data_IF_199533261333
#
_entry.id   IF_199533261333
#
_cell.length_a   1.000
_cell.length_b   1.000
_cell.length_c   1.000
_cell.angle_alpha   90.00
_cell.angle_beta   90.00
_cell.angle_gamma   90.00
#
_symmetry.space_group_name_H-M   'P 1'
#
loop_
_entity.id
_entity.type
_entity.pdbx_description
1 polymer ?
#
# COMPACT_ATOMS: atom_id res chain seq x y z
N UNK A 1 2.62 -3.21 -30.63
CA UNK A 1 2.20 -3.24 -29.38
C UNK A 1 2.92 -3.22 -28.11
N UNK A 2 3.86 -1.59 -28.13
CA UNK A 2 4.36 -1.51 -26.92
C UNK A 2 3.51 -1.84 -25.35
N UNK A 3 4.09 -3.22 -24.84
CA UNK A 3 3.79 -3.45 -23.38
C UNK A 3 4.77 -2.59 -22.59
N UNK A 4 4.08 -1.26 -22.22
CA UNK A 4 4.61 -0.43 -21.36
C UNK A 4 5.74 -1.18 -20.22
N UNK A 5 6.57 -1.49 -20.31
CA UNK A 5 7.95 -2.48 -19.54
C UNK A 5 7.54 -1.44 -18.55
N UNK A 6 7.18 -1.90 -16.99
CA UNK A 6 7.45 -1.73 -15.88
C UNK A 6 8.51 -1.98 -14.84
N UNK A 7 9.09 -1.13 -15.95
CA UNK A 7 11.04 -0.85 -15.20
C UNK A 7 11.17 0.74 -15.08
N UNK A 8 11.89 0.36 -14.21
CA UNK A 8 13.18 1.86 -13.86
C UNK A 8 13.87 1.97 -14.98
N UNK A 9 14.84 3.23 -14.82
CA UNK A 9 15.89 3.52 -15.38
C UNK A 9 17.36 3.23 -14.58
N UNK A 10 18.41 2.44 -14.85
CA UNK A 10 19.35 2.37 -13.89
C UNK A 10 19.14 3.65 -12.88
N UNK A 11 19.48 5.17 -13.29
CA UNK A 11 19.28 6.28 -12.24
C UNK A 11 18.25 5.92 -11.07
N UNK A 12 17.13 6.33 -11.70
CA UNK A 12 15.84 5.95 -10.99
C UNK A 12 15.98 4.80 -10.29
N UNK A 13 16.46 3.45 -10.45
CA UNK A 13 16.85 2.22 -9.37
C UNK A 13 17.56 2.47 -8.41
N UNK A 14 18.85 3.20 -9.08
CA UNK A 14 19.82 3.61 -7.67
C UNK A 14 19.38 4.46 -6.70
N UNK A 15 18.19 5.57 -7.40
CA UNK A 15 17.79 6.64 -6.37
C UNK A 15 17.16 6.18 -5.16
N UNK A 16 15.87 5.18 -5.70
CA UNK A 16 15.09 4.35 -5.40
C UNK A 16 16.00 3.67 -4.22
N UNK A 17 16.91 2.71 -4.85
CA UNK A 17 16.97 1.92 -3.88
C UNK A 17 17.80 2.73 -2.16
N UNK A 18 18.54 4.20 -3.09
CA UNK A 18 18.96 5.11 -1.76
C UNK A 18 17.96 5.30 -0.96
N UNK A 19 17.21 5.68 -1.40
CA UNK A 19 15.70 6.42 -0.65
C UNK A 19 15.27 4.68 0.49
N UNK A 20 15.07 3.78 -0.17
CA UNK A 20 14.63 2.38 0.57
C UNK A 20 15.60 2.33 1.61
N UNK A 21 16.75 2.19 1.65
CA UNK A 21 17.84 2.09 2.69
C UNK A 21 18.15 2.87 3.19
N UNK A 22 18.04 4.26 3.20
CA UNK A 22 18.02 5.45 4.51
C UNK A 22 16.87 4.92 5.23
N UNK A 23 15.71 4.43 4.89
CA UNK A 23 14.35 4.61 5.38
C UNK A 23 14.56 3.02 6.36
N UNK A 24 15.01 2.02 5.70
CA UNK A 24 15.70 1.07 6.19
C UNK A 24 16.20 1.14 7.33
N UNK A 25 17.44 1.93 7.59
CA UNK A 25 18.33 1.93 8.07
C UNK A 25 17.59 3.01 9.86
N UNK A 26 16.64 3.81 9.64
CA UNK A 26 16.22 4.79 10.34
C UNK A 26 15.35 3.63 11.21
N UNK A 27 14.90 3.27 10.58
CA UNK A 27 13.38 2.19 11.01
C UNK A 27 14.11 0.33 11.63
N UNK A 28 14.76 0.51 12.40
CA UNK A 28 15.19 -0.91 12.68
C UNK A 28 13.98 -1.44 13.02
N UNK A 29 13.73 -1.13 14.38
CA UNK A 29 12.62 -1.43 14.45
C UNK A 29 11.28 -2.34 14.07
N UNK A 30 11.43 -2.13 12.73
CA UNK A 30 10.24 -2.81 11.83
C UNK A 30 10.69 -3.84 11.32
N UNK A 31 12.05 -4.19 11.59
CA UNK A 31 12.30 -5.39 10.41
C UNK A 31 13.46 -6.06 11.35
N UNK A 32 13.50 -6.14 12.63
CA UNK A 32 14.45 -6.77 13.26
C UNK A 32 15.34 -7.97 12.69
N UNK A 33 16.72 -8.49 12.62
CA UNK A 33 17.51 -9.12 12.36
C UNK A 33 17.44 -9.64 10.79
N UNK A 34 16.78 -8.29 9.84
CA UNK A 34 17.14 -8.46 8.62
C UNK A 34 18.31 -7.80 8.28
N UNK A 35 19.16 -8.10 7.04
CA UNK A 35 20.08 -7.18 6.21
C UNK A 35 19.60 -6.90 4.80
N UNK A 36 20.27 -5.61 4.78
CA UNK A 36 19.87 -4.99 4.02
C UNK A 36 20.52 -5.10 2.40
N UNK A 37 21.96 -5.84 2.50
CA UNK A 37 22.14 -5.80 1.16
C UNK A 37 21.54 -7.61 0.62
N UNK A 38 20.67 -8.40 1.51
CA UNK A 38 20.22 -9.34 1.01
C UNK A 38 18.46 -9.10 0.58
N UNK A 39 17.89 -7.94 1.07
CA UNK A 39 17.08 -7.27 0.64
C UNK A 39 17.57 -6.41 -0.71
N UNK A 40 18.25 -5.91 -1.17
CA UNK A 40 18.95 -5.16 -1.97
C UNK A 40 18.66 -6.31 -3.26
N UNK A 41 19.88 -7.06 -3.05
CA UNK A 41 20.28 -8.07 -3.72
C UNK A 41 18.09 -8.84 -4.33
N UNK A 42 17.73 -8.72 -3.33
CA UNK A 42 16.49 -9.46 -4.29
C UNK A 42 15.45 -8.40 -5.12
N UNK A 43 15.32 -6.79 -4.63
CA UNK A 43 14.85 -6.00 -5.36
C UNK A 43 15.73 -6.03 -6.80
N UNK A 44 17.17 -6.08 -6.62
CA UNK A 44 18.12 -5.79 -8.30
C UNK A 44 17.46 -7.19 -8.73
N UNK A 45 17.37 -8.18 -8.52
CA UNK A 45 16.74 -9.12 -9.09
C UNK A 45 15.60 -9.24 -9.68
N UNK A 46 14.56 -8.24 -9.05
CA UNK A 46 12.85 -8.06 -9.59
C UNK A 46 12.70 -6.53 -10.03
N UNK A 47 12.83 -6.25 -11.22
CA UNK A 47 13.11 -4.85 -11.85
C UNK A 47 11.35 -4.75 -11.61
N UNK A 48 10.86 -5.27 -11.69
CA UNK A 48 9.28 -4.81 -11.71
C UNK A 48 8.84 -4.76 -10.38
N UNK A 49 9.63 -5.25 -9.35
CA UNK A 49 8.86 -5.68 -8.24
C UNK A 49 9.57 -3.73 -7.68
N UNK A 50 10.48 -3.74 -8.12
CA UNK A 50 11.01 -2.70 -7.78
C UNK A 50 10.32 -1.44 -8.49
N UNK A 51 10.21 -1.30 -9.72
CA UNK A 51 9.09 -0.42 -10.12
C UNK A 51 7.71 -0.37 -9.20
N UNK A 52 7.23 -1.56 -8.74
CA UNK A 52 5.76 -1.30 -7.77
C UNK A 52 6.26 -0.67 -6.44
N UNK A 53 7.40 -0.79 -5.86
CA UNK A 53 7.88 0.24 -4.87
C UNK A 53 7.96 1.74 -5.53
N UNK A 54 8.64 1.89 -6.22
CA UNK A 54 8.72 3.33 -6.79
C UNK A 54 6.95 3.96 -7.15
N UNK A 55 6.42 3.07 -7.76
CA UNK A 55 4.69 3.92 -7.54
C UNK A 55 4.58 4.03 -6.05
N UNK A 56 4.85 2.44 -5.06
CA UNK A 56 4.67 3.37 -3.67
C UNK A 56 5.07 4.79 -3.37
N UNK A 57 6.06 4.76 -3.88
CA UNK A 57 6.85 6.11 -3.34
C UNK A 57 6.30 7.44 -3.66
N UNK A 58 6.65 7.63 -5.01
CA UNK A 58 5.65 8.51 -6.04
C UNK A 58 4.53 8.60 -5.52
N UNK A 59 3.62 8.18 -5.22
CA UNK A 59 2.38 8.46 -4.36
C UNK A 59 1.88 8.65 -2.91
N UNK A 60 3.33 8.83 -2.19
CA UNK A 60 3.72 9.11 -0.90
C UNK A 60 3.13 7.92 0.31
N UNK A 61 3.28 6.81 -0.08
CA UNK A 61 3.45 5.38 0.95
C UNK A 61 4.25 5.62 1.49
N UNK A 62 6.01 5.91 1.57
CA UNK A 62 7.09 5.27 2.07
C UNK A 62 6.95 4.34 2.74
N UNK A 63 7.30 2.79 1.25
CA UNK A 63 7.30 1.49 1.70
C UNK A 63 8.67 1.64 2.12
N UNK A 64 8.61 0.66 3.46
CA UNK A 64 9.18 0.11 4.27
C UNK A 64 9.43 -1.83 4.49
N UNK A 65 10.44 -2.26 4.44
CA UNK A 65 10.56 -4.05 4.78
C UNK A 65 9.85 -3.75 6.61
N UNK A 66 8.64 -4.92 6.18
CA UNK A 66 8.39 -4.87 7.89
C UNK A 66 8.53 -6.92 7.88
N UNK A 67 9.15 -6.86 7.18
CA UNK A 67 9.48 -8.90 7.26
C UNK A 67 9.87 -9.45 6.34
N UNK A 68 9.68 -10.59 6.55
CA UNK A 68 10.23 -11.49 5.76
C UNK A 68 9.71 -13.37 5.89
N UNK A 69 9.25 -13.58 4.87
CA UNK A 69 8.99 -15.23 4.81
C UNK A 69 9.28 -16.03 4.82
N UNK A 70 10.27 -16.68 5.68
CA UNK A 70 11.37 -17.82 5.19
C UNK A 70 10.52 -19.20 4.54
N UNK A 71 9.07 -19.54 4.38
CA UNK A 71 8.70 -20.48 3.59
C UNK A 71 8.53 -19.92 1.90
N UNK A 72 8.52 -18.99 1.60
CA UNK A 72 8.37 -18.18 0.52
C UNK A 72 9.56 -17.46 -0.31
N UNK A 73 10.63 -17.26 0.74
CA UNK A 73 11.66 -16.45 0.33
C UNK A 73 11.36 -15.40 -0.20
N UNK A 74 10.52 -14.76 0.80
CA UNK A 74 10.04 -12.95 0.37
C UNK A 74 10.30 -12.11 1.56
N UNK A 75 10.86 -10.79 1.25
CA UNK A 75 10.30 -9.61 1.88
C UNK A 75 9.23 -9.30 2.32
N UNK A 76 8.59 -8.80 2.51
CA UNK A 76 7.23 -8.38 2.75
C UNK A 76 7.64 -6.73 3.23
N UNK A 77 6.94 -5.64 2.13
CA UNK A 77 7.14 -4.32 2.43
C UNK A 77 5.47 -3.79 2.43
N UNK A 78 5.24 -2.90 3.30
CA UNK A 78 4.25 -1.67 3.27
C UNK A 78 4.27 -0.59 3.72
N UNK A 79 3.54 0.38 3.09
CA UNK A 79 3.11 1.57 2.79
C UNK A 79 3.51 2.17 4.75
N UNK A 80 4.54 2.46 4.56
CA UNK A 80 4.63 2.99 6.06
C UNK A 80 4.32 4.74 6.24
N UNK A 81 3.81 5.51 5.48
CA UNK A 81 3.92 7.35 5.65
C UNK A 81 2.56 7.42 6.86
N UNK A 82 2.98 8.00 7.67
CA UNK A 82 2.31 8.64 8.68
C UNK A 82 1.22 8.11 8.59
N UNK A 83 0.69 9.14 7.47
CA UNK A 83 -1.30 9.48 7.23
C UNK A 83 -1.01 8.62 5.80
N UNK A 84 -2.31 8.01 5.34
CA UNK A 84 -3.05 7.32 4.08
C UNK A 84 -2.06 8.13 3.11
N UNK A 85 -1.77 7.63 1.85
CA UNK A 85 -1.00 8.11 0.78
C UNK A 85 -1.32 8.87 -0.17
N UNK A 86 -1.25 10.04 0.46
CA UNK A 86 -1.69 11.90 -0.68
C UNK A 86 -2.34 11.45 -2.02
N UNK A 87 -1.75 11.13 -3.22
CA UNK A 87 -1.71 10.28 -4.32
C UNK A 87 -2.94 9.71 -4.42
N UNK A 88 -3.11 8.63 -3.22
CA UNK A 88 -4.33 8.01 -3.58
C UNK A 88 -5.40 7.93 -2.76
N UNK A 89 -5.97 9.42 -2.37
CA UNK A 89 -6.97 9.36 -1.73
C UNK A 89 -7.91 10.04 -2.73
N UNK A 90 -9.18 10.42 -2.51
CA UNK A 90 -10.53 10.53 -2.72
C UNK A 90 -10.68 9.55 -3.58
N UNK A 91 -10.24 7.74 -3.62
CA UNK A 91 -11.12 7.01 -4.55
C UNK A 91 -12.41 6.41 -3.64
N UNK A 92 -12.87 5.60 -4.71
CA UNK A 92 -13.93 4.67 -4.13
C UNK A 92 -13.45 3.12 -4.16
N UNK A 93 -14.34 2.08 -3.93
CA UNK A 93 -13.88 1.04 -3.52
C UNK A 93 -12.86 0.46 -5.07
N UNK A 94 -14.11 -0.07 -5.79
CA UNK A 94 -13.54 -1.16 -6.77
C UNK A 94 -14.18 -0.19 -8.37
N UNK A 95 -14.40 -1.11 -9.34
CA UNK A 95 -14.71 -0.26 -10.92
C UNK A 95 -15.85 -0.16 -10.56
N UNK A 96 -16.68 -1.94 -10.01
CA UNK A 96 -18.18 -1.46 -9.69
C UNK A 96 -18.96 -0.45 -9.09
N UNK A 97 -17.91 0.06 -7.85
CA UNK A 97 -18.69 1.31 -7.25
C UNK A 97 -18.45 2.61 -7.93
N UNK A 98 -17.19 2.85 -8.82
CA UNK A 98 -17.17 3.95 -10.02
C UNK A 98 -18.23 3.79 -10.59
N UNK A 99 -18.83 3.22 -11.22
CA UNK A 99 -19.52 2.49 -12.34
C UNK A 99 -20.97 3.21 -11.83
N UNK A 100 -21.12 2.44 -10.94
CA UNK A 100 -22.36 2.99 -10.20
C UNK A 100 -22.79 4.67 -10.22
N UNK A 101 -22.13 4.93 -10.05
CA UNK A 101 -21.99 6.45 -9.54
C UNK A 101 -22.32 7.32 -10.66
N UNK A 102 -23.79 7.87 -10.74
CA UNK A 102 -23.86 8.94 -12.04
C UNK A 102 -23.25 10.18 -12.13
N UNK A 103 -23.37 10.81 -10.72
CA UNK A 103 -22.72 12.27 -10.91
C UNK A 103 -21.24 11.81 -9.88
N UNK A 104 -20.41 12.99 -9.58
CA UNK A 104 -18.86 13.22 -8.76
C UNK A 104 -18.32 12.34 -8.81
N UNK A 105 -18.46 11.49 -10.18
CA UNK A 105 -17.07 9.98 -10.12
C UNK A 105 -15.56 10.93 -9.72
N UNK A 106 -14.96 9.82 -8.42
CA UNK A 106 -13.62 9.87 -8.38
C UNK A 106 -12.73 9.86 -10.04
N UNK A 107 -11.66 9.83 -9.80
CA UNK A 107 -11.14 10.10 -10.79
C UNK A 107 -10.69 8.66 -11.21
N UNK A 108 -10.37 8.19 -9.39
CA UNK A 108 -9.84 6.27 -10.12
C UNK A 108 -10.87 5.36 -8.68
N UNK A 109 -10.22 4.26 -8.65
CA UNK A 109 -10.76 3.24 -7.52
C UNK A 109 -9.57 2.99 -7.08
N UNK A 110 -9.70 2.18 -5.65
CA UNK A 110 -8.96 1.57 -4.63
C UNK A 110 -8.26 0.15 -5.48
N UNK A 111 -9.04 -0.58 -6.20
CA UNK A 111 -8.71 -1.87 -6.76
C UNK A 111 -7.85 -1.93 -7.73
N UNK A 112 -8.54 -0.81 -9.28
CA UNK A 112 -7.77 -0.30 -10.29
C UNK A 112 -6.05 0.21 -10.04
N UNK A 113 -6.39 1.25 -9.22
CA UNK A 113 -4.88 1.66 -8.59
C UNK A 113 -3.91 0.89 -8.19
N UNK A 114 -4.66 0.07 -7.00
CA UNK A 114 -3.68 -0.99 -6.62
C UNK A 114 -3.04 -1.95 -7.81
N UNK A 115 -3.82 -2.88 -8.46
CA UNK A 115 -3.45 -3.62 -9.52
C UNK A 115 -2.35 -2.84 -10.37
N UNK A 116 -2.55 -1.62 -11.30
CA UNK A 116 -1.96 -0.31 -12.19
C UNK A 116 -0.68 -0.61 -11.32
N UNK A 117 -0.84 -0.21 -10.28
CA UNK A 117 1.10 -0.53 -9.36
C UNK A 117 1.70 -1.90 -8.74
N UNK A 118 0.35 -2.68 -9.60
CA UNK A 118 1.46 -4.16 -9.14
C UNK A 118 1.35 -4.16 -7.47
N UNK A 119 0.62 -4.17 -6.92
CA UNK A 119 0.51 -4.21 -5.45
C UNK A 119 -0.34 -4.68 -4.96
N UNK A 120 -0.98 -5.18 -3.28
CA UNK A 120 -2.53 -5.55 -2.87
C UNK A 120 -2.79 -4.46 -2.01
N UNK A 121 -3.74 -4.85 -1.42
CA UNK A 121 -4.26 -3.83 0.03
C UNK A 121 -3.50 -4.69 0.50
N UNK A 122 -3.96 -4.35 1.57
CA UNK A 122 -3.42 -4.42 3.10
C UNK A 122 -4.66 -5.28 3.90
N UNK A 123 -5.07 -6.22 4.13
CA UNK A 123 -6.00 -7.13 4.60
C UNK A 123 -6.37 -6.31 5.88
N UNK A 124 -7.45 -6.27 6.47
CA UNK A 124 -7.59 -6.20 8.03
C UNK A 124 -6.78 -6.75 9.37
N UNK A 125 -5.62 -7.74 8.97
CA UNK A 125 -4.85 -8.20 9.99
C UNK A 125 -3.53 -8.08 9.57
N UNK A 126 -3.13 -7.64 8.33
CA UNK A 126 -2.16 -6.85 7.48
C UNK A 126 -2.09 -5.84 8.66
N UNK A 127 -3.26 -4.57 8.41
CA UNK A 127 -3.56 -3.34 8.87
C UNK A 127 -3.16 -3.43 10.16
N UNK A 128 -3.50 -4.07 11.49
CA UNK A 128 -3.16 -4.39 12.51
C UNK A 128 -1.95 -4.86 12.82
N UNK A 129 -1.37 -5.83 12.06
CA UNK A 129 0.43 -5.86 12.25
C UNK A 129 1.01 -4.39 12.22
N UNK A 130 0.67 -3.59 10.87
CA UNK A 130 1.15 -2.25 10.61
C UNK A 130 1.13 -1.57 12.04
N UNK A 131 -0.13 -1.33 12.42
CA UNK A 131 -0.08 -0.92 13.74
C UNK A 131 1.08 -1.23 14.99
N UNK A 132 1.24 -2.41 14.77
CA UNK A 132 2.17 -2.65 16.14
C UNK A 132 3.84 -1.83 15.56
N UNK A 133 3.82 -1.37 13.94
CA UNK A 133 5.22 -0.82 13.74
C UNK A 133 5.40 0.25 13.94
N UNK A 134 4.42 1.34 14.80
CA UNK A 134 3.99 2.93 15.20
C UNK A 134 2.68 3.19 14.72
N UNK A 135 2.18 4.47 14.55
CA UNK A 135 0.75 4.88 14.61
C UNK A 135 0.93 5.43 13.37
N UNK A 136 -0.08 4.93 12.34
CA UNK A 136 -0.35 5.39 11.10
C UNK A 136 -1.92 5.27 10.94
N UNK A 137 -2.22 5.93 10.20
CA UNK A 137 -3.75 7.46 9.89
C UNK A 137 -4.40 7.34 11.26
N UNK A 138 -3.89 8.50 11.88
CA UNK A 138 -3.99 8.86 13.32
C UNK A 138 -4.91 10.02 12.90
N UNK A 139 -4.95 10.53 11.72
CA UNK A 139 -6.33 11.93 10.67
C UNK A 139 -6.09 11.40 9.70
N UNK A 140 -5.98 10.58 9.41
CA UNK A 140 -6.48 9.78 7.55
C UNK A 140 -7.27 8.64 8.22
N UNK A 141 -8.06 7.87 7.32
CA UNK A 141 -8.34 6.63 7.02
C UNK A 141 -7.88 5.95 5.72
N UNK A 142 -7.75 4.35 5.92
CA UNK A 142 -7.57 3.38 4.94
C UNK A 142 -8.51 2.67 4.60
N UNK A 143 -8.78 2.33 3.11
CA UNK A 143 -9.63 0.91 2.34
C UNK A 143 -8.88 0.00 2.64
N UNK A 144 -9.06 -1.10 3.53
CA UNK A 144 -8.48 -2.33 3.35
C UNK A 144 -9.29 -3.60 2.47
N UNK A 145 -8.46 -4.77 2.41
CA UNK A 145 -8.97 -5.46 1.45
C UNK A 145 -10.42 -5.99 2.36
N UNK A 146 -11.53 -6.02 1.32
CA UNK A 146 -12.99 -6.06 1.92
C UNK A 146 -13.36 -7.23 1.77
N UNK A 147 -13.87 -7.85 2.14
CA UNK A 147 -14.28 -9.71 2.23
C UNK A 147 -15.21 -9.34 1.07
N UNK A 148 -15.60 -10.62 0.48
CA UNK A 148 -16.34 -10.63 -0.47
C UNK A 148 -17.84 -10.56 0.42
N UNK A 149 -18.23 -11.55 1.51
CA UNK A 149 -19.71 -11.53 1.53
C UNK A 149 -19.73 -9.92 1.68
N UNK A 150 -18.93 -9.13 2.50
CA UNK A 150 -19.53 -8.08 2.75
C UNK A 150 -19.69 -7.17 1.00
N UNK A 151 -18.83 -7.08 0.41
CA UNK A 151 -18.64 -6.43 -0.93
C UNK A 151 -20.14 -6.55 -1.56
N UNK A 152 -20.42 -8.15 -1.71
CA UNK A 152 -21.80 -8.40 -2.41
C UNK A 152 -22.67 -7.62 -2.00
N UNK A 153 -22.98 -7.24 -0.34
CA UNK A 153 -23.81 -6.41 -0.21
C UNK A 153 -23.43 -4.96 -0.49
N UNK A 154 -22.99 -4.21 -1.24
CA UNK A 154 -22.34 -3.26 -1.58
C UNK A 154 -21.52 -2.56 -0.68
N UNK A 155 -21.13 -3.00 0.15
CA UNK A 155 -20.19 -2.48 1.39
C UNK A 155 -18.77 -2.61 0.64
N UNK A 156 -17.75 -2.01 1.70
CA UNK A 156 -16.79 -1.97 1.26
C UNK A 156 -15.85 -1.39 2.93
N UNK A 157 -14.70 -2.00 3.53
CA UNK A 157 -14.31 -1.92 5.27
C UNK A 157 -12.74 -0.92 4.61
N UNK A 158 -12.68 -0.24 5.59
CA UNK A 158 -11.98 0.62 6.00
C UNK A 158 -11.26 0.60 7.48
N UNK A 159 -10.25 1.16 7.88
CA UNK A 159 -9.71 1.08 8.83
C UNK A 159 -8.88 2.69 9.44
N UNK A 160 -9.02 2.98 10.82
CA UNK A 160 -8.05 4.06 11.08
C UNK A 160 -7.50 3.94 12.64
N UNK A 161 -6.56 5.02 12.90
CA UNK A 161 -6.00 4.67 14.70
C UNK A 161 -6.40 6.03 15.34
N UNK A 162 -7.62 5.78 16.01
CA UNK A 162 -7.86 6.78 17.37
C UNK A 162 -7.78 6.28 18.51
N UNK A 163 -7.96 7.40 19.43
CA UNK A 163 -7.61 6.86 21.06
C UNK A 163 -6.85 5.52 21.24
N UNK A 164 -5.58 5.57 20.82
CA UNK A 164 -4.95 4.57 21.02
C UNK A 164 -5.51 3.47 20.31
N UNK A 165 -5.89 2.91 19.52
CA UNK A 165 -6.55 1.68 18.91
C UNK A 165 -7.22 2.11 17.35
N UNK A 166 -6.68 0.95 16.97
CA UNK A 166 -7.16 0.53 15.53
C UNK A 166 -9.00 0.47 15.62
N UNK A 167 -9.72 0.96 14.85
CA UNK A 167 -10.98 0.52 14.56
C UNK A 167 -11.07 0.55 13.07
N UNK A 168 -12.37 -0.46 12.72
CA UNK A 168 -12.56 -0.74 11.32
C UNK A 168 -13.92 -0.49 11.10
N UNK A 169 -14.56 0.36 9.89
CA UNK A 169 -15.69 0.98 9.70
C UNK A 169 -16.03 -0.21 8.28
N UNK A 170 -17.42 0.25 7.59
CA UNK A 170 -17.61 0.33 6.66
C UNK A 170 -18.14 1.54 6.16
N UNK A 171 -18.50 1.57 4.72
CA UNK A 171 -19.48 2.33 3.82
C UNK A 171 -19.93 1.65 2.31
N UNK A 172 -20.62 2.12 2.00
CA UNK A 172 -21.19 2.06 0.63
C UNK A 172 -19.46 1.96 0.08
N UNK A 173 -19.28 1.33 -1.24
CA UNK A 173 -18.19 1.09 -2.06
C UNK A 173 -18.39 2.02 -2.66
N UNK A 174 -19.03 2.89 -3.01
CA UNK A 174 -19.18 3.86 -3.92
C UNK A 174 -18.62 5.29 -3.00
N UNK A 175 -18.74 5.26 -1.88
CA UNK A 175 -18.52 6.59 -1.19
C UNK A 175 -16.75 6.74 -1.25
N UNK A 176 -16.18 8.16 -1.44
CA UNK A 176 -15.09 8.53 -0.97
C UNK A 176 -14.85 9.59 -0.30
N UNK A 177 -13.49 10.15 0.12
CA UNK A 177 -13.26 10.93 1.28
C UNK A 177 -12.07 11.63 0.90
N UNK A 178 -12.10 12.98 1.17
CA UNK A 178 -10.66 13.77 1.01
C UNK A 178 -9.55 13.15 1.61
N UNK A 179 -9.73 12.33 2.79
CA UNK A 179 -8.65 11.91 4.03
C UNK A 179 -8.64 10.58 3.84
N UNK A 180 -9.25 9.67 2.77
CA UNK A 180 -9.38 8.06 2.82
C UNK A 180 -8.11 7.78 1.24
N UNK A 181 -7.42 6.88 1.88
CA UNK A 181 -6.99 6.39 0.59
C UNK A 181 -6.51 4.95 0.91
N UNK A 182 -5.94 4.34 0.90
CA UNK A 182 -5.14 3.00 0.84
C UNK A 182 -3.74 2.60 1.08
N UNK A 183 -3.58 1.32 1.71
CA UNK A 183 -1.78 0.95 1.73
C UNK A 183 -1.96 -0.16 1.51
N UNK A 184 -0.49 -0.49 0.63
CA UNK A 184 -0.34 -1.18 -0.43
C UNK A 184 0.39 -2.56 0.82
N UNK A 185 0.40 -3.65 -0.04
CA UNK A 185 1.61 -4.73 0.21
C UNK A 185 1.97 -5.04 -1.05
N UNK A 186 3.61 -5.67 -0.44
CA UNK A 186 4.30 -6.18 -1.80
C UNK A 186 4.83 -6.98 -1.06
N UNK A 187 5.13 -8.01 -1.84
CA UNK A 187 6.37 -9.22 -1.65
C UNK A 187 7.13 -9.32 -2.87
N UNK A 188 8.65 -9.73 -2.15
CA UNK A 188 9.73 -9.05 -3.38
C UNK A 188 10.34 -10.54 -2.89
#
# INVERSE_FOLDING_TARGET
>A
MNSDKKELSALQSQELLNVLKTRFEKNTDRHKNLNWDKVKAKLEASPEKLWSLDEMEITGGEPDVVGYDEQTDEYIFYDCSAESPKGRRSFCYDRAALDSRKEHKPANNVIDAAFAMGIELLDEQQYHELQQLGKFDTKTSSWIKTPAEIRRLGGAIFADYRYGKVFVYHNGAESYYAARAFRGALRV
#
